data_IF_687699638759
#
_entry.id   IF_687699638759
#
_cell.length_a   1.000
_cell.length_b   1.000
_cell.length_c   1.000
_cell.angle_alpha   90.00
_cell.angle_beta   90.00
_cell.angle_gamma   90.00
#
_symmetry.space_group_name_H-M   'P 1'
#
loop_
_entity.id
_entity.type
_entity.pdbx_description
1 polymer ?
#
# COMPACT_ATOMS: atom_id res chain seq x y z
N UNK A 1 10.14 7.50 -49.10
CA UNK A 1 9.51 7.61 -48.22
C UNK A 1 8.82 8.12 -46.80
N UNK A 2 8.78 8.95 -46.64
CA UNK A 2 8.94 10.09 -45.29
C UNK A 2 7.41 9.99 -45.32
N UNK A 3 6.78 9.88 -44.23
CA UNK A 3 5.44 10.76 -43.38
C UNK A 3 5.84 11.00 -42.27
N UNK A 4 5.47 12.26 -42.16
CA UNK A 4 5.79 13.46 -41.56
C UNK A 4 4.25 13.46 -40.80
N UNK A 5 4.46 13.74 -39.59
CA UNK A 5 2.91 13.99 -38.86
C UNK A 5 3.10 15.80 -38.26
N UNK A 6 2.37 16.45 -38.95
CA UNK A 6 2.27 18.05 -38.61
C UNK A 6 1.88 18.69 -37.15
N UNK A 7 1.63 17.71 -36.13
CA UNK A 7 1.30 18.34 -35.20
C UNK A 7 1.54 18.76 -33.64
N UNK A 8 3.47 19.50 -34.17
CA UNK A 8 4.22 20.16 -33.26
C UNK A 8 4.46 21.57 -33.33
N UNK A 9 3.58 22.30 -33.77
CA UNK A 9 4.46 23.68 -33.70
C UNK A 9 2.99 24.52 -32.46
N UNK A 10 4.17 25.68 -32.15
CA UNK A 10 3.80 26.54 -31.21
C UNK A 10 3.10 26.76 -29.83
N UNK A 11 4.18 26.71 -29.15
CA UNK A 11 3.82 27.60 -27.54
C UNK A 11 4.38 28.75 -27.65
N UNK A 12 3.85 30.07 -28.24
CA UNK A 12 4.28 30.98 -27.98
C UNK A 12 4.75 31.29 -26.74
N UNK A 13 5.34 32.64 -26.90
CA UNK A 13 6.19 33.41 -25.84
C UNK A 13 5.28 33.55 -24.62
N UNK A 14 5.98 33.42 -23.22
CA UNK A 14 5.49 34.07 -22.27
C UNK A 14 5.96 35.28 -21.37
N UNK A 15 4.95 35.99 -21.61
CA UNK A 15 5.31 37.31 -21.21
C UNK A 15 4.01 38.26 -20.41
N UNK A 16 2.69 36.94 -20.17
CA UNK A 16 1.87 37.37 -19.51
C UNK A 16 1.73 37.15 -17.90
N UNK A 17 2.90 36.44 -17.45
CA UNK A 17 2.21 35.94 -16.20
C UNK A 17 2.19 37.53 -14.81
N UNK A 18 3.34 38.28 -15.40
CA UNK A 18 3.81 39.44 -13.58
C UNK A 18 2.85 40.02 -14.42
N UNK A 19 1.62 40.53 -15.17
CA UNK A 19 0.44 41.44 -15.25
C UNK A 19 -0.77 41.22 -14.19
N UNK A 20 -0.89 39.80 -14.18
CA UNK A 20 -1.82 39.28 -13.93
C UNK A 20 -1.81 39.38 -11.94
N UNK A 21 -0.37 38.99 -11.21
CA UNK A 21 0.15 39.37 -10.28
C UNK A 21 -0.07 40.23 -9.62
N UNK A 22 -0.04 41.74 -10.71
CA UNK A 22 -0.04 42.70 -10.09
C UNK A 22 -1.05 43.27 -9.68
N UNK A 23 -2.08 42.92 -10.30
CA UNK A 23 -3.44 43.45 -10.52
C UNK A 23 -3.92 42.48 -8.85
N UNK A 24 -3.47 41.89 -8.83
CA UNK A 24 -4.31 40.71 -7.73
C UNK A 24 -3.58 41.47 -6.31
N UNK A 25 -2.37 42.23 -6.42
CA UNK A 25 -1.64 42.55 -4.84
C UNK A 25 -2.34 43.86 -4.66
N UNK A 26 -2.51 44.64 -5.78
CA UNK A 26 -3.37 46.12 -5.75
C UNK A 26 -5.24 45.82 -5.22
N UNK A 27 -5.76 44.56 -5.38
CA UNK A 27 -6.96 44.41 -4.62
C UNK A 27 -7.31 43.63 -3.78
N UNK A 28 -6.03 42.97 -2.44
CA UNK A 28 -5.80 42.36 -1.47
C UNK A 28 -5.52 43.63 -0.73
N UNK A 29 -4.60 44.88 -0.95
CA UNK A 29 -4.14 46.18 -0.21
C UNK A 29 -5.50 46.93 -0.39
N UNK A 30 -6.33 47.23 -0.96
CA UNK A 30 -7.80 47.62 -1.25
C UNK A 30 -8.86 47.02 -0.14
N UNK A 31 -8.44 46.03 0.09
CA UNK A 31 -9.70 45.15 0.97
C UNK A 31 -9.02 45.53 2.38
N UNK A 32 -7.50 45.53 2.97
CA UNK A 32 -7.06 45.63 4.31
C UNK A 32 -7.64 47.41 4.43
N UNK A 33 -7.57 48.48 3.44
CA UNK A 33 -7.96 49.53 3.27
C UNK A 33 -9.75 49.53 3.69
N UNK A 34 -10.24 48.76 3.16
CA UNK A 34 -11.46 49.10 3.64
C UNK A 34 -12.45 48.45 4.50
N UNK A 35 -11.59 47.48 5.10
CA UNK A 35 -11.97 46.83 6.11
C UNK A 35 -12.01 47.89 7.86
N UNK A 36 -10.45 48.62 7.41
CA UNK A 36 -10.20 49.25 8.68
C UNK A 36 -11.17 50.98 8.68
N UNK A 37 -12.04 50.66 7.11
CA UNK A 37 -12.96 52.29 7.21
C UNK A 37 -14.32 51.22 8.02
N UNK A 38 -14.81 50.02 8.13
CA UNK A 38 -15.87 49.92 8.34
C UNK A 38 -16.94 49.16 7.65
N UNK A 39 -16.48 50.07 6.11
CA UNK A 39 -17.73 49.66 4.94
C UNK A 39 -18.00 48.00 4.53
N UNK A 40 -19.03 47.84 4.25
CA UNK A 40 -19.37 46.57 3.70
C UNK A 40 -19.33 46.29 1.84
N UNK A 41 -18.53 44.88 1.61
CA UNK A 41 -18.34 45.19 0.24
C UNK A 41 -19.58 44.76 -0.57
N UNK A 42 -20.08 44.86 -1.81
CA UNK A 42 -20.89 44.75 -2.60
C UNK A 42 -20.64 43.44 -3.07
N UNK A 43 -22.03 42.92 -3.39
CA UNK A 43 -21.69 41.13 -3.24
C UNK A 43 -21.00 40.69 -5.17
N UNK A 44 -20.79 41.57 -5.77
CA UNK A 44 -19.95 41.17 -7.24
C UNK A 44 -18.37 41.28 -7.17
N UNK A 45 -18.25 41.84 -5.93
CA UNK A 45 -16.59 42.19 -5.62
C UNK A 45 -15.89 41.36 -4.54
N UNK A 46 -17.46 40.82 -3.32
CA UNK A 46 -16.90 39.83 -2.83
C UNK A 46 -16.57 38.56 -4.10
N UNK A 47 -17.28 38.25 -4.42
CA UNK A 47 -16.73 37.07 -5.67
C UNK A 47 -15.73 37.12 -6.50
N UNK A 48 -15.02 38.16 -7.24
CA UNK A 48 -13.82 38.48 -7.85
C UNK A 48 -12.73 38.42 -6.60
N UNK A 49 -13.10 38.46 -5.59
CA UNK A 49 -11.72 38.63 -4.70
C UNK A 49 -11.63 37.21 -3.64
N UNK A 50 -12.82 36.54 -4.12
CA UNK A 50 -13.28 35.15 -3.71
C UNK A 50 -11.99 33.79 -4.72
N UNK A 51 -12.53 34.86 -6.14
CA UNK A 51 -11.82 33.79 -7.19
C UNK A 51 -10.14 34.63 -7.13
N UNK A 52 -9.87 35.61 -6.88
CA UNK A 52 -8.50 36.41 -6.91
C UNK A 52 -7.65 35.38 -5.87
N UNK A 53 -8.04 35.12 -4.56
CA UNK A 53 -7.54 34.69 -3.56
C UNK A 53 -7.23 33.33 -3.51
N UNK A 54 -8.11 32.37 -4.72
CA UNK A 54 -8.30 30.97 -5.19
C UNK A 54 -6.60 31.15 -6.14
N UNK A 55 -7.20 32.14 -7.04
CA UNK A 55 -6.32 32.27 -7.97
C UNK A 55 -4.02 31.87 -7.52
N UNK A 56 -4.35 32.77 -6.21
CA UNK A 56 -3.04 33.26 -5.88
C UNK A 56 -2.65 32.38 -4.27
N UNK A 57 -3.47 31.17 -4.63
CA UNK A 57 -3.37 30.07 -3.68
C UNK A 57 -2.56 29.04 -4.92
N UNK A 58 -3.10 29.14 -5.73
CA UNK A 58 -2.53 27.93 -7.08
C UNK A 58 -1.05 28.60 -7.23
N UNK A 59 -0.83 29.75 -7.28
CA UNK A 59 0.49 30.49 -7.88
C UNK A 59 2.07 30.35 -6.95
N UNK A 60 1.19 29.48 -5.72
CA UNK A 60 2.51 29.75 -4.62
C UNK A 60 3.28 28.12 -4.43
N UNK A 61 2.67 27.23 -5.14
CA UNK A 61 3.74 25.96 -5.60
C UNK A 61 4.61 25.93 -6.23
N UNK A 62 5.97 26.20 -6.07
CA UNK A 62 7.11 25.67 -6.74
C UNK A 62 6.87 24.17 -6.89
N UNK A 63 7.17 23.23 -7.91
CA UNK A 63 7.64 21.46 -7.79
C UNK A 63 7.98 21.22 -6.87
N UNK A 64 6.91 20.53 -6.40
CA UNK A 64 7.16 19.60 -5.33
C UNK A 64 8.49 19.01 -6.34
N UNK A 65 9.79 18.41 -6.24
CA UNK A 65 10.60 17.22 -6.46
C UNK A 65 10.18 16.39 -5.62
N UNK A 66 9.08 15.38 -6.45
CA UNK A 66 8.82 13.93 -5.67
C UNK A 66 10.69 13.92 -5.74
N UNK A 67 10.75 13.08 -4.47
CA UNK A 67 11.98 11.58 -4.47
C UNK A 67 11.66 10.94 -5.32
N UNK A 68 12.43 10.60 -6.53
CA UNK A 68 11.45 9.53 -7.57
C UNK A 68 12.15 8.06 -6.69
N UNK A 69 11.32 7.64 -5.78
CA UNK A 69 11.67 6.21 -5.34
C UNK A 69 10.93 5.21 -6.72
N UNK A 70 11.40 5.75 -7.75
CA UNK A 70 10.79 4.96 -8.92
C UNK A 70 12.17 3.91 -9.36
N UNK A 71 12.48 3.19 -8.46
CA UNK A 71 13.05 2.12 -8.00
C UNK A 71 13.53 1.60 -9.98
N UNK A 72 12.61 1.96 -10.95
CA UNK A 72 12.42 1.06 -12.05
C UNK A 72 12.05 -0.11 -12.25
N UNK A 73 11.27 -0.48 -10.76
CA UNK A 73 11.41 -2.23 -10.58
C UNK A 73 9.89 -2.16 -11.70
N UNK A 74 9.52 -3.29 -12.15
CA UNK A 74 8.61 -3.37 -13.42
C UNK A 74 7.40 -3.71 -12.54
N UNK A 75 5.62 -3.37 -12.50
CA UNK A 75 4.52 -3.60 -12.12
C UNK A 75 3.50 -3.15 -13.19
N UNK A 76 2.38 -3.78 -13.17
CA UNK A 76 1.55 -3.58 -14.20
C UNK A 76 0.99 -2.31 -13.81
N UNK A 77 0.87 -1.74 -12.38
CA UNK A 77 0.55 -0.63 -12.05
C UNK A 77 1.70 0.13 -12.16
N UNK A 78 1.32 1.73 -12.23
CA UNK A 78 2.63 2.68 -11.35
C UNK A 78 2.28 2.76 -9.70
N UNK A 79 3.49 2.90 -9.60
CA UNK A 79 3.86 3.12 -8.00
C UNK A 79 4.00 4.68 -7.80
N UNK A 80 2.84 5.30 -6.85
CA UNK A 80 2.96 6.21 -6.43
C UNK A 80 3.23 6.63 -5.04
N UNK A 81 4.62 7.64 -4.88
CA UNK A 81 5.37 7.55 -4.18
C UNK A 81 5.59 9.73 -3.27
N UNK A 82 4.40 9.74 -2.89
CA UNK A 82 4.07 11.04 -2.55
C UNK A 82 5.34 11.43 -1.51
N UNK A 83 5.75 12.69 -1.47
CA UNK A 83 6.98 13.08 -0.29
C UNK A 83 6.29 13.26 1.36
N UNK A 84 6.72 12.77 2.51
CA UNK A 84 6.35 12.88 3.56
C UNK A 84 5.80 14.66 3.34
N UNK A 85 4.59 14.66 4.27
CA UNK A 85 3.51 15.35 4.94
C UNK A 85 3.11 16.57 3.24
N UNK A 86 3.48 15.78 2.51
CA UNK A 86 2.34 16.61 1.32
C UNK A 86 0.87 16.45 1.49
N UNK A 87 0.16 17.15 0.79
CA UNK A 87 -0.89 17.32 0.30
C UNK A 87 -1.26 16.69 -0.94
N UNK A 88 -1.63 15.41 -1.01
CA UNK A 88 -1.44 14.45 -2.46
C UNK A 88 -2.94 15.42 -3.39
N UNK A 89 -2.97 16.70 -4.05
CA UNK A 89 -4.04 17.51 -4.68
C UNK A 89 -3.25 18.44 -5.49
N UNK A 90 -2.69 18.52 -6.20
CA UNK A 90 -2.69 19.41 -7.14
C UNK A 90 -2.19 18.99 -8.66
N UNK A 91 -3.55 17.92 -8.90
CA UNK A 91 -4.25 17.68 -10.18
C UNK A 91 -5.73 18.23 -9.96
N UNK A 92 -6.18 18.89 -9.83
CA UNK A 92 -7.48 19.38 -10.55
C UNK A 92 -7.98 18.66 -11.48
N UNK A 93 -8.01 17.41 -12.02
CA UNK A 93 -9.35 17.33 -12.93
C UNK A 93 -10.37 18.42 -12.99
N UNK A 94 -10.39 19.77 -13.52
CA UNK A 94 -11.70 20.47 -13.88
C UNK A 94 -12.37 19.75 -15.08
N UNK A 95 -12.61 18.64 -14.91
CA UNK A 95 -13.86 18.37 -15.89
C UNK A 95 -14.93 17.44 -15.08
N UNK A 96 -15.97 17.95 -15.26
CA UNK A 96 -17.43 17.98 -14.82
C UNK A 96 -17.33 17.31 -13.13
N UNK A 97 -17.29 17.97 -12.37
CA UNK A 97 -18.93 18.55 -11.48
C UNK A 97 -18.57 16.94 -10.48
N UNK A 98 -17.95 16.54 -9.82
CA UNK A 98 -17.77 15.77 -8.70
C UNK A 98 -16.33 15.04 -8.09
N UNK A 99 -16.39 15.50 -6.86
CA UNK A 99 -15.68 16.02 -5.72
C UNK A 99 -14.78 14.67 -5.48
N UNK A 100 -13.48 14.71 -6.33
CA UNK A 100 -12.93 13.34 -5.93
C UNK A 100 -11.37 13.91 -6.21
N UNK A 101 -10.80 14.24 -5.31
CA UNK A 101 -9.13 13.83 -4.59
C UNK A 101 -8.87 14.84 -3.94
N UNK A 102 -8.22 13.99 -2.62
CA UNK A 102 -8.13 15.30 -1.19
C UNK A 102 -7.21 14.10 -0.33
N UNK A 103 -7.07 12.99 -0.58
CA UNK A 103 -6.78 12.10 0.55
C UNK A 103 -5.11 10.78 0.81
N UNK A 104 -4.45 11.20 -0.66
CA UNK A 104 -3.54 10.10 -1.07
C UNK A 104 -2.31 10.11 -0.14
N UNK A 105 -2.01 11.85 0.22
CA UNK A 105 -0.99 11.43 1.14
C UNK A 105 -0.91 11.52 2.65
N UNK A 106 -1.91 11.98 3.21
CA UNK A 106 -2.24 11.16 4.93
C UNK A 106 -2.37 9.63 4.80
N UNK A 107 -2.92 9.40 3.65
CA UNK A 107 -2.58 7.54 3.63
C UNK A 107 -1.24 7.90 3.56
N UNK A 108 -0.79 7.75 2.41
CA UNK A 108 0.82 7.59 2.61
C UNK A 108 1.64 7.45 3.92
N UNK A 109 1.61 8.55 4.81
CA UNK A 109 2.39 9.17 5.68
C UNK A 109 1.56 7.97 7.03
N UNK A 110 0.28 7.68 6.87
CA UNK A 110 -0.39 6.51 7.78
C UNK A 110 0.58 5.36 7.36
N UNK A 111 0.73 4.92 6.28
CA UNK A 111 1.36 3.56 5.98
C UNK A 111 2.73 3.82 6.50
N UNK A 112 3.40 5.19 5.79
CA UNK A 112 4.90 5.24 6.60
C UNK A 112 5.25 4.98 8.07
N UNK A 113 4.23 5.44 8.67
CA UNK A 113 4.56 5.54 10.05
C UNK A 113 4.70 4.09 10.62
N UNK A 114 3.96 2.90 10.02
CA UNK A 114 3.74 1.29 10.38
C UNK A 114 5.49 0.87 9.53
N UNK A 115 6.11 1.60 8.98
CA UNK A 115 7.01 0.50 8.13
C UNK A 115 8.66 1.07 9.03
N UNK A 116 9.61 0.43 8.34
CA UNK A 116 11.06 0.49 9.02
C UNK A 116 11.66 1.88 8.19
N UNK A 117 12.02 2.93 9.08
CA UNK A 117 12.45 4.26 8.30
C UNK A 117 11.99 5.10 7.65
N UNK A 118 10.42 4.71 7.67
CA UNK A 118 9.23 5.60 7.24
C UNK A 118 9.37 5.64 5.96
N UNK A 119 10.04 4.71 5.05
CA UNK A 119 9.92 4.10 3.95
C UNK A 119 9.02 3.36 3.49
N UNK A 120 8.36 3.61 2.23
CA UNK A 120 7.26 3.21 1.56
C UNK A 120 7.27 1.73 0.85
N UNK A 121 7.13 0.63 0.89
CA UNK A 121 7.30 -0.50 0.36
C UNK A 121 6.21 0.08 -1.02
N UNK A 122 6.92 -1.13 -2.38
CA UNK A 122 6.32 -0.84 -3.48
C UNK A 122 4.86 -1.47 -3.35
N UNK A 123 4.32 -2.36 -2.88
CA UNK A 123 2.97 -2.97 -2.41
C UNK A 123 2.28 -1.40 -1.95
N UNK A 124 2.80 -1.25 -1.19
CA UNK A 124 2.46 0.68 -0.15
C UNK A 124 1.82 1.85 -2.11
N UNK A 125 3.10 2.20 -2.38
CA UNK A 125 3.02 2.14 -3.81
C UNK A 125 1.65 2.32 -4.94
N UNK A 126 2.20 0.79 -5.54
CA UNK A 126 1.01 0.34 -6.05
C UNK A 126 -0.84 0.45 -5.06
N UNK A 127 -0.81 0.35 -4.23
CA UNK A 127 -2.01 0.41 -3.50
C UNK A 127 -2.42 2.19 -3.57
N UNK A 128 -1.72 2.59 -3.28
CA UNK A 128 -1.79 4.29 -3.69
C UNK A 128 -2.21 4.70 -5.08
N UNK A 129 -2.51 3.70 -6.10
CA UNK A 129 -3.75 4.35 -7.12
C UNK A 129 -4.64 4.25 -6.70
N UNK A 130 -5.37 3.75 -5.55
CA UNK A 130 -6.91 3.97 -5.07
C UNK A 130 -6.80 4.51 -3.33
N UNK A 131 -6.60 5.54 -3.18
CA UNK A 131 -6.64 5.91 -1.99
C UNK A 131 -7.47 5.53 -1.01
N UNK A 132 -8.98 5.01 -1.51
CA UNK A 132 -9.51 4.17 -1.15
C UNK A 132 -9.39 2.60 -0.01
N UNK A 133 -8.95 2.12 -1.24
CA UNK A 133 -8.00 0.95 -0.66
C UNK A 133 -7.24 0.60 -0.37
N UNK A 134 -5.90 1.68 -0.40
CA UNK A 134 -4.97 2.13 0.85
C UNK A 134 -5.34 2.59 1.90
N UNK A 135 -5.96 3.29 2.29
CA UNK A 135 -6.51 3.87 3.38
C UNK A 135 -6.97 2.51 4.71
N UNK A 136 -7.90 1.66 3.48
CA UNK A 136 -8.74 0.36 4.06
C UNK A 136 -7.93 -0.86 4.70
N UNK A 137 -6.59 -1.22 3.53
CA UNK A 137 -5.76 -1.78 3.60
C UNK A 137 -4.52 -1.86 4.64
N UNK A 138 -4.04 -0.53 4.99
CA UNK A 138 -3.76 -0.21 5.83
C UNK A 138 -3.88 -0.47 7.18
N UNK A 139 -5.55 -0.34 7.84
CA UNK A 139 -6.24 -0.76 8.76
C UNK A 139 -6.11 -2.03 9.10
N UNK A 140 -7.03 -2.58 7.89
CA UNK A 140 -7.10 -3.96 8.16
C UNK A 140 -5.71 -4.41 8.70
N UNK A 141 -4.69 -4.78 7.52
CA UNK A 141 -3.24 -5.31 7.92
C UNK A 141 -2.87 -5.16 9.05
N UNK A 142 -3.18 -3.96 9.58
CA UNK A 142 -2.20 -3.65 10.77
C UNK A 142 -2.86 -4.52 11.88
N UNK A 143 -4.66 -5.01 12.08
CA UNK A 143 -5.22 -5.90 12.77
C UNK A 143 -4.54 -7.36 12.72
N UNK A 144 -4.43 -7.58 11.32
CA UNK A 144 -3.91 -9.10 11.22
C UNK A 144 -2.31 -9.00 11.19
N UNK A 145 -1.56 -7.90 11.35
CA UNK A 145 0.33 -8.28 11.50
C UNK A 145 0.29 -8.09 12.81
N UNK A 146 -0.83 -6.78 13.41
CA UNK A 146 0.15 -6.70 15.03
C UNK A 146 -1.25 -6.97 15.88
N UNK A 147 -2.25 -6.88 16.00
CA UNK A 147 -3.63 -6.49 16.92
C UNK A 147 -4.08 -8.59 16.98
N UNK A 148 -4.05 -9.11 16.70
CA UNK A 148 -4.21 -10.72 16.71
C UNK A 148 -3.51 -11.05 18.32
N UNK A 149 -4.09 -12.09 18.78
CA UNK A 149 -3.66 -12.94 19.89
C UNK A 149 -2.56 -13.82 19.52
N UNK A 150 -2.59 -14.56 18.48
CA UNK A 150 -1.80 -15.55 17.59
C UNK A 150 -0.26 -15.33 17.94
N UNK A 151 0.28 -16.09 18.73
CA UNK A 151 2.28 -15.59 18.43
C UNK A 151 2.59 -15.59 17.52
N UNK A 152 3.50 -14.65 16.94
CA UNK A 152 3.95 -13.93 15.69
C UNK A 152 4.52 -15.57 14.91
N UNK A 153 4.83 -16.31 15.66
CA UNK A 153 5.86 -17.70 14.58
C UNK A 153 4.38 -18.63 14.86
N UNK A 154 3.36 -18.61 14.90
CA UNK A 154 2.52 -18.98 14.59
C UNK A 154 1.15 -17.98 13.13
N UNK A 155 1.83 -16.84 13.37
CA UNK A 155 1.62 -16.22 12.55
C UNK A 155 1.85 -15.88 10.76
N UNK A 156 3.19 -16.12 11.20
CA UNK A 156 3.96 -15.77 9.77
C UNK A 156 4.20 -17.07 9.43
N UNK A 157 3.34 -18.50 9.75
CA UNK A 157 3.64 -19.86 9.21
C UNK A 157 2.13 -20.02 7.86
N UNK A 158 0.63 -19.19 7.75
CA UNK A 158 0.17 -19.03 7.03
C UNK A 158 0.59 -18.33 6.26
N UNK A 159 1.61 -17.21 6.49
CA UNK A 159 1.73 -15.97 5.51
C UNK A 159 3.18 -16.67 4.25
N UNK A 160 4.18 -17.59 5.52
CA UNK A 160 5.06 -18.01 4.41
C UNK A 160 4.77 -19.57 3.13
N UNK A 161 3.42 -19.84 4.33
CA UNK A 161 2.84 -21.39 3.15
C UNK A 161 2.04 -20.74 2.05
N UNK A 162 1.06 -19.81 2.58
CA UNK A 162 0.69 -18.87 1.22
C UNK A 162 1.68 -18.47 -0.04
N UNK A 163 2.85 -17.83 0.63
CA UNK A 163 3.61 -17.28 -0.11
C UNK A 163 4.66 -18.59 -1.40
N UNK A 164 4.79 -19.67 -0.25
CA UNK A 164 4.98 -21.48 -0.87
C UNK A 164 4.29 -21.63 -2.13
N UNK A 165 2.81 -21.35 -1.48
CA UNK A 165 1.76 -22.34 -2.34
C UNK A 165 1.61 -21.25 -3.91
N UNK A 166 1.58 -19.43 -3.55
CA UNK A 166 1.19 -19.25 -4.81
C UNK A 166 2.90 -18.42 -5.83
N UNK A 167 3.66 -18.78 -5.55
CA UNK A 167 5.16 -18.48 -5.35
C UNK A 167 5.50 -17.15 -5.41
N UNK A 168 4.63 -16.56 -4.21
CA UNK A 168 4.81 -14.84 -3.87
C UNK A 168 6.52 -14.45 -3.08
N UNK A 169 7.14 -15.01 -4.25
CA UNK A 169 8.86 -14.17 -3.56
C UNK A 169 8.76 -13.00 -2.82
N UNK A 170 8.08 -11.39 -3.70
CA UNK A 170 8.24 -10.79 -2.87
C UNK A 170 7.25 -10.61 -1.45
N UNK A 171 6.36 -11.91 -1.11
CA UNK A 171 5.62 -11.84 0.11
C UNK A 171 6.98 -12.70 1.02
N UNK A 172 7.61 -13.58 0.51
CA UNK A 172 8.45 -14.19 1.13
C UNK A 172 9.69 -13.34 1.58
N UNK A 173 9.92 -12.77 0.91
CA UNK A 173 11.53 -11.53 1.24
C UNK A 173 11.08 -10.75 2.17
N UNK A 174 9.85 -10.12 2.02
CA UNK A 174 8.75 -9.32 3.66
C UNK A 174 8.66 -10.30 4.97
N UNK A 175 8.18 -11.28 4.37
CA UNK A 175 8.26 -12.09 5.66
C UNK A 175 8.88 -13.42 7.06
N UNK A 176 10.13 -13.81 5.55
CA UNK A 176 10.94 -14.54 5.93
C UNK A 176 12.24 -13.89 7.34
N UNK A 177 12.43 -12.53 7.29
CA UNK A 177 13.70 -11.86 8.68
C UNK A 177 11.88 -11.48 9.77
N UNK A 178 10.88 -11.61 9.30
CA UNK A 178 9.97 -11.74 10.45
C UNK A 178 9.69 -12.84 11.38
N UNK A 179 9.66 -13.65 10.31
CA UNK A 179 9.48 -15.23 11.27
C UNK A 179 10.78 -15.36 11.90
N UNK A 180 12.12 -15.44 11.45
CA UNK A 180 13.44 -15.33 12.06
C UNK A 180 13.16 -14.52 13.41
N UNK A 181 12.36 -13.05 13.47
CA UNK A 181 12.66 -12.57 14.41
C UNK A 181 11.46 -12.76 15.45
N UNK A 182 10.63 -13.67 15.26
CA UNK A 182 9.86 -14.37 15.91
C UNK A 182 10.32 -15.62 16.99
N UNK A 183 11.73 -15.96 16.34
CA UNK A 183 12.55 -17.32 16.74
C UNK A 183 12.21 -18.19 16.34
N UNK A 184 11.94 -18.36 14.37
CA UNK A 184 11.65 -19.82 13.45
C UNK A 184 13.16 -19.76 13.42
N UNK A 185 13.86 -20.88 13.15
CA UNK A 185 15.20 -21.47 13.58
C UNK A 185 15.48 -21.77 11.78
N UNK A 186 16.22 -21.42 10.91
CA UNK A 186 16.75 -21.87 9.90
C UNK A 186 15.90 -23.25 9.12
N UNK A 187 16.11 -24.34 10.16
CA UNK A 187 15.90 -25.89 9.64
C UNK A 187 14.48 -26.02 9.86
N UNK A 188 13.42 -25.12 10.56
CA UNK A 188 11.80 -24.54 10.74
C UNK A 188 11.45 -24.24 9.47
N UNK A 189 12.15 -23.33 8.99
CA UNK A 189 12.13 -22.28 7.26
C UNK A 189 12.60 -23.43 6.30
N UNK A 190 13.49 -23.81 6.53
CA UNK A 190 13.72 -25.02 5.55
C UNK A 190 12.29 -25.87 5.19
N UNK A 191 12.09 -26.27 6.37
CA UNK A 191 10.66 -27.20 6.44
C UNK A 191 9.48 -26.49 5.75
N UNK A 192 9.04 -25.46 6.58
CA UNK A 192 8.02 -24.39 5.66
C UNK A 192 8.26 -23.85 4.03
N UNK A 193 9.70 -24.28 3.48
CA UNK A 193 9.58 -23.76 2.38
C UNK A 193 9.18 -25.19 1.50
N UNK A 194 9.83 -26.25 2.08
CA UNK A 194 9.80 -27.37 1.04
C UNK A 194 9.32 -28.68 1.61
N UNK A 195 8.48 -28.55 2.74
CA UNK A 195 7.11 -29.48 2.95
C UNK A 195 6.28 -29.74 2.14
N UNK A 196 5.68 -30.86 1.41
CA UNK A 196 4.90 -30.86 0.52
C UNK A 196 3.73 -30.97 0.70
N UNK A 197 3.07 -29.60 0.38
CA UNK A 197 1.61 -29.17 0.32
C UNK A 197 0.75 -30.06 0.94
N UNK A 198 -0.24 -30.28 2.01
CA UNK A 198 -1.64 -31.05 2.58
C UNK A 198 -1.48 -32.38 2.43
N UNK A 199 0.51 -33.04 2.29
CA UNK A 199 0.78 -34.11 2.58
C UNK A 199 1.58 -34.55 3.85
N UNK A 200 2.41 -33.28 4.02
CA UNK A 200 3.37 -33.71 5.37
C UNK A 200 2.62 -34.30 6.64
N UNK A 201 3.53 -34.56 7.43
CA UNK A 201 2.82 -35.26 8.55
C UNK A 201 2.74 -34.34 9.33
N UNK A 202 1.24 -34.10 10.39
CA UNK A 202 1.58 -32.66 11.09
C UNK A 202 1.03 -32.89 12.71
N UNK A 203 1.92 -34.66 12.82
CA UNK A 203 2.46 -35.05 13.76
C UNK A 203 3.49 -35.59 14.66
N UNK A 204 4.69 -35.01 13.74
CA UNK A 204 5.92 -35.39 13.89
C UNK A 204 6.76 -34.26 14.32
N UNK A 205 6.35 -33.54 15.17
CA UNK A 205 7.26 -32.00 15.52
C UNK A 205 8.52 -32.33 15.81
N UNK A 206 9.08 -33.53 15.91
CA UNK A 206 10.14 -33.98 16.61
C UNK A 206 11.31 -33.98 15.20
N UNK A 207 10.89 -34.55 14.12
CA UNK A 207 11.60 -34.42 12.63
C UNK A 207 12.06 -32.62 12.19
N UNK A 208 11.05 -32.36 12.49
CA UNK A 208 11.00 -30.89 11.84
C UNK A 208 11.32 -29.55 12.73
N UNK A 209 11.42 -30.10 13.85
CA UNK A 209 11.44 -28.95 14.76
C UNK A 209 10.51 -27.40 14.87
N UNK A 210 9.61 -28.69 14.42
CA UNK A 210 8.13 -27.46 14.69
C UNK A 210 7.18 -28.25 16.03
N UNK A 211 6.24 -27.71 16.66
CA UNK A 211 5.32 -28.12 17.71
C UNK A 211 4.35 -28.42 16.43
N UNK A 212 3.53 -29.37 17.64
CA UNK A 212 2.51 -30.01 16.74
C UNK A 212 1.20 -28.98 15.89
N UNK A 213 1.35 -27.51 16.94
CA UNK A 213 0.24 -26.55 17.08
C UNK A 213 0.65 -26.24 15.74
N UNK A 214 2.03 -25.52 15.71
CA UNK A 214 2.11 -24.88 14.36
C UNK A 214 2.17 -25.76 12.81
N UNK A 215 2.80 -27.01 12.81
CA UNK A 215 2.39 -27.91 11.63
C UNK A 215 1.02 -27.58 11.47
N UNK A 216 -0.22 -28.06 12.53
CA UNK A 216 -1.48 -27.82 12.29
C UNK A 216 -2.18 -26.85 11.71
N UNK A 217 -1.53 -25.37 12.00
CA UNK A 217 -1.56 -23.87 11.56
C UNK A 217 -1.00 -24.32 10.04
N UNK A 218 0.30 -24.81 9.72
CA UNK A 218 0.94 -25.14 8.37
C UNK A 218 -0.07 -25.76 7.74
N UNK A 219 -1.09 -26.76 7.74
CA UNK A 219 -1.65 -27.37 7.02
C UNK A 219 -2.99 -27.18 7.34
N UNK A 220 -3.05 -26.10 7.67
CA UNK A 220 -4.57 -25.66 7.57
C UNK A 220 -4.52 -24.62 6.76
N UNK A 221 -3.20 -23.82 6.68
CA UNK A 221 -2.97 -22.59 5.83
C UNK A 221 -3.01 -23.32 4.39
N UNK A 222 -1.94 -24.57 3.90
CA UNK A 222 -2.12 -25.60 3.12
C UNK A 222 -3.61 -25.38 2.12
N UNK A 223 -4.58 -25.29 3.23
CA UNK A 223 -5.74 -25.66 2.33
C UNK A 223 -6.27 -24.73 1.74
N UNK A 224 -6.47 -23.35 2.84
CA UNK A 224 -6.69 -22.57 2.77
C UNK A 224 -6.25 -21.37 1.66
N UNK A 225 -4.72 -21.76 1.20
CA UNK A 225 -4.20 -21.07 0.08
C UNK A 225 -4.64 -21.58 -1.80
N UNK A 226 -5.23 -22.67 -1.86
CA UNK A 226 -5.64 -23.23 -2.97
C UNK A 226 -6.79 -23.61 -3.18
N UNK A 227 -7.20 -24.56 -1.84
CA UNK A 227 -8.72 -24.87 -1.60
C UNK A 227 -9.03 -24.85 -0.51
N UNK A 228 -9.99 -23.63 -0.54
CA UNK A 228 -10.72 -23.00 0.32
C UNK A 228 -12.06 -24.03 1.82
N UNK A 229 -12.20 -25.25 0.68
CA UNK A 229 -13.05 -26.41 1.66
C UNK A 229 -11.44 -27.30 2.58
N UNK A 230 -11.99 -27.13 3.60
CA UNK A 230 -10.70 -27.72 4.58
C UNK A 230 -11.75 -28.81 4.82
N UNK A 231 -10.47 -30.34 4.68
CA UNK A 231 -11.29 -31.71 5.47
C UNK A 231 -11.27 -31.33 6.88
N UNK A 232 -12.16 -31.57 7.29
CA UNK A 232 -12.52 -32.60 8.67
C UNK A 232 -11.36 -32.89 9.67
N UNK A 233 -10.49 -33.63 9.00
CA UNK A 233 -9.45 -33.88 10.03
C UNK A 233 -8.81 -32.97 10.10
N UNK A 234 -7.92 -32.01 8.61
CA UNK A 234 -7.57 -30.56 9.19
C UNK A 234 -7.78 -29.63 9.87
N UNK A 235 -8.79 -29.17 9.77
CA UNK A 235 -9.83 -28.89 10.82
C UNK A 235 -9.57 -28.93 12.25
N UNK A 236 -9.85 -30.44 12.73
CA UNK A 236 -10.21 -30.78 14.11
C UNK A 236 -8.51 -30.83 13.94
N UNK A 237 -7.16 -30.65 13.70
CA UNK A 237 -5.84 -30.47 13.95
C UNK A 237 -6.10 -29.30 14.27
N UNK A 238 -6.33 -28.52 14.00
CA UNK A 238 -6.22 -26.71 14.33
C UNK A 238 -6.86 -27.15 16.08
N UNK A 239 -8.26 -27.29 16.07
CA UNK A 239 -8.94 -26.86 17.13
C UNK A 239 -8.54 -27.78 17.90
N UNK A 240 -7.53 -28.74 17.83
CA UNK A 240 -7.27 -29.02 19.27
C UNK A 240 -5.88 -28.59 19.87
N UNK A 241 -5.62 -27.50 19.35
CA UNK A 241 -4.52 -26.55 19.36
C UNK A 241 -4.84 -24.98 19.43
N UNK A 242 -5.93 -24.58 18.92
CA UNK A 242 -6.60 -23.35 18.87
C UNK A 242 -7.69 -23.05 19.64
N UNK A 243 -8.30 -22.16 20.38
CA UNK A 243 -9.58 -21.88 20.51
C UNK A 243 -10.40 -21.30 19.42
N UNK A 244 -11.39 -21.17 19.04
CA UNK A 244 -12.25 -20.41 18.22
C UNK A 244 -11.89 -18.92 17.75
N UNK A 245 -11.47 -17.93 19.14
CA UNK A 245 -10.70 -16.76 18.32
C UNK A 245 -9.55 -16.79 17.18
N UNK A 246 -8.35 -17.67 17.83
CA UNK A 246 -7.66 -18.31 17.45
C UNK A 246 -7.62 -18.51 16.16
N UNK A 247 -8.53 -19.47 15.44
CA UNK A 247 -8.92 -20.24 14.31
C UNK A 247 -9.07 -19.22 13.67
N UNK A 248 -9.80 -18.59 14.14
CA UNK A 248 -10.46 -17.41 13.24
C UNK A 248 -9.45 -16.54 12.68
N UNK A 249 -8.28 -16.24 13.57
CA UNK A 249 -7.02 -15.80 13.32
C UNK A 249 -5.97 -16.00 12.62
N UNK A 250 -5.97 -17.56 12.36
CA UNK A 250 -5.41 -18.25 11.49
C UNK A 250 -5.76 -18.10 9.87
N UNK A 251 -7.25 -18.11 10.27
CA UNK A 251 -7.99 -17.85 8.98
C UNK A 251 -8.48 -16.88 8.11
N UNK A 252 -8.36 -15.57 8.91
CA UNK A 252 -8.18 -14.69 8.15
C UNK A 252 -6.85 -14.03 8.14
N UNK A 253 -5.82 -14.58 8.56
CA UNK A 253 -4.25 -14.07 8.29
C UNK A 253 -4.48 -15.13 6.47
N UNK A 254 -4.43 -16.59 6.68
CA UNK A 254 -4.02 -17.13 5.64
C UNK A 254 -4.85 -16.40 4.30
N UNK A 255 -6.18 -16.02 4.38
CA UNK A 255 -6.89 -15.47 3.11
C UNK A 255 -6.53 -14.02 3.10
N UNK A 256 -5.93 -13.33 3.68
CA UNK A 256 -5.68 -12.27 3.50
C UNK A 256 -3.86 -12.10 2.75
N UNK A 257 -3.42 -13.15 3.26
CA UNK A 257 -2.17 -13.13 2.78
C UNK A 257 -2.07 -13.99 1.01
N UNK A 258 -3.65 -15.01 0.77
CA UNK A 258 -3.93 -15.08 -0.19
C UNK A 258 -4.20 -13.89 -1.45
N UNK A 259 -4.53 -12.76 -0.79
CA UNK A 259 -4.94 -11.76 -1.39
C UNK A 259 -3.89 -10.78 -1.33
N UNK A 260 -2.76 -10.71 -0.43
CA UNK A 260 -2.12 -10.07 -1.04
C UNK A 260 -0.82 -10.23 -1.85
N UNK A 261 -0.36 -11.87 -1.79
CA UNK A 261 -0.38 -12.65 -3.14
C UNK A 261 -1.15 -12.19 -4.43
N UNK A 262 -2.20 -12.42 -4.40
CA UNK A 262 -2.87 -11.73 -5.76
C UNK A 262 -2.21 -10.57 -6.52
N UNK A 263 -2.04 -9.48 -5.27
CA UNK A 263 -1.69 -7.63 -5.65
C UNK A 263 -0.02 -8.43 -6.30
N UNK A 264 0.47 -8.65 -5.28
CA UNK A 264 2.22 -8.74 -5.35
C UNK A 264 2.89 -9.40 -6.74
N UNK A 265 2.10 -10.84 -7.07
CA UNK A 265 2.47 -11.56 -8.08
C UNK A 265 0.96 -11.60 -9.26
N UNK A 266 0.14 -10.78 -8.91
CA UNK A 266 -0.68 -10.52 -9.88
C UNK A 266 -0.87 -9.45 -11.01
N UNK A 267 0.11 -8.33 -10.18
CA UNK A 267 0.82 -6.88 -10.64
C UNK A 267 1.76 -6.74 -10.68
N UNK A 268 2.21 -7.79 -10.99
CA UNK A 268 4.03 -8.02 -11.09
C UNK A 268 5.16 -7.11 -9.95
N UNK A 269 4.74 -7.08 -9.11
CA UNK A 269 5.44 -5.97 -7.96
C UNK A 269 6.93 -6.28 -8.24
N UNK A 270 7.91 -5.61 -7.89
CA UNK A 270 9.13 -5.76 -8.18
C UNK A 270 10.16 -6.74 -9.13
N UNK A 271 8.97 -6.73 -10.09
CA UNK A 271 9.63 -8.14 -11.07
C UNK A 271 10.48 -9.87 -10.33
N UNK A 272 9.50 -9.94 -8.80
CA UNK A 272 9.56 -11.21 -8.34
C UNK A 272 8.70 -12.16 -8.63
N UNK A 273 8.02 -12.09 -9.74
CA UNK A 273 7.20 -13.75 -10.33
C UNK A 273 7.50 -13.94 -10.70
N UNK A 274 8.45 -14.36 -11.53
CA UNK A 274 9.66 -15.13 -12.24
C UNK A 274 10.45 -15.72 -10.99
N UNK A 275 10.75 -14.85 -9.75
CA UNK A 275 11.59 -15.85 -9.57
C UNK A 275 11.34 -16.35 -8.52
N UNK A 276 11.93 -17.70 -8.44
CA UNK A 276 11.99 -18.46 -7.01
C UNK A 276 11.95 -18.00 -6.01
N UNK A 277 11.38 -18.68 -4.66
CA UNK A 277 11.53 -18.06 -3.46
C UNK A 277 13.21 -18.00 -2.62
N UNK A 278 13.60 -17.51 -2.29
CA UNK A 278 15.27 -17.78 -1.70
C UNK A 278 15.44 -19.18 -0.61
N UNK A 279 16.38 -19.63 -0.84
CA UNK A 279 16.42 -20.87 0.38
C UNK A 279 16.81 -20.28 1.67
N UNK A 280 15.94 -20.46 2.54
CA UNK A 280 16.22 -19.79 3.98
C UNK A 280 18.18 -20.37 4.48
N UNK A 281 18.92 -19.47 4.66
CA UNK A 281 20.00 -19.80 5.27
C UNK A 281 20.50 -19.46 6.50
#
# INVERSE_FOLDING_TARGET
MTLSDPRYEHWGDSTGATDVSRHCMVSLLLHAQLRSAGASLPLDMKFTLFTGALCALLAFAGPVTADKRDNQLPARVPYIFPPPGTNAVRVLSVVAGLLRLTIASQIADKMRSFRAGGVLLDLDGALLNNPLVANTWTDFFQVVRRNLTIPGNIRELPILRTAVANTATYQWLQHEPVARSENMTTDQLLFVRFAPQKTFSWNDGRRTGLSDAQLASMAFSDWMADNVRIPDKVYNAVKSHFNTSQIMEITITAGSYALVSRLTVGLELDSDEDVELPVPQ
#
